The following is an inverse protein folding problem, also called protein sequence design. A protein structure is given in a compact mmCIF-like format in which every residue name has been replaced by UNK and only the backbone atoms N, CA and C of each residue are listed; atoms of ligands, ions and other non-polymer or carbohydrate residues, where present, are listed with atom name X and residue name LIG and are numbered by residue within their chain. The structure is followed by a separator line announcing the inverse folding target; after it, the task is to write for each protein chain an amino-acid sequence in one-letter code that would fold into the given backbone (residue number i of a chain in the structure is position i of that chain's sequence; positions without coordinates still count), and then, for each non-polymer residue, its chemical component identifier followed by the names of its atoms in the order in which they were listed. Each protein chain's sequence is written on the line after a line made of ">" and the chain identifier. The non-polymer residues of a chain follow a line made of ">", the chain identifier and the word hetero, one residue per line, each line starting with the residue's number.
data_IF_178789762145
#
_entry.id   IF_178789762145
#
_cell.length_a   1.000
_cell.length_b   1.000
_cell.length_c   1.000
_cell.angle_alpha   90.00
_cell.angle_beta   90.00
_cell.angle_gamma   90.00
#
_symmetry.space_group_name_H-M   'P 1'
#
loop_
_entity.id
_entity.type
_entity.pdbx_description
1 polymer ?
#
# COMPACT_ATOMS: atom_id res chain seq x y z
N UNK A 1 -19.67 14.40 28.86
CA UNK A 1 -19.65 12.78 27.71
C UNK A 1 -18.94 12.68 26.50
N UNK A 2 -18.24 12.95 26.07
CA UNK A 2 -17.23 13.10 25.12
C UNK A 2 -16.23 11.91 25.68
N UNK A 3 -15.75 12.50 26.77
CA UNK A 3 -14.91 10.75 27.34
C UNK A 3 -15.28 9.88 28.16
N UNK A 4 -16.42 9.19 27.99
CA UNK A 4 -17.25 8.31 28.44
C UNK A 4 -17.37 7.57 27.17
N UNK A 5 -17.24 7.81 25.30
CA UNK A 5 -17.86 7.58 24.54
C UNK A 5 -16.75 6.71 23.75
N UNK A 6 -16.95 5.18 23.57
CA UNK A 6 -16.15 4.42 23.48
C UNK A 6 -16.17 3.47 21.79
N UNK A 7 -15.68 3.06 21.32
CA UNK A 7 -15.89 2.38 20.02
C UNK A 7 -15.05 0.68 20.16
N UNK A 8 -15.88 -0.12 19.65
CA UNK A 8 -15.69 -1.48 19.65
C UNK A 8 -15.22 -1.70 17.89
N UNK A 9 -13.72 -1.99 18.14
CA UNK A 9 -12.88 -2.60 16.78
C UNK A 9 -12.18 -3.55 17.05
N UNK A 10 -11.74 -4.21 16.39
CA UNK A 10 -10.56 -5.41 15.58
C UNK A 10 -9.25 -4.72 15.89
N UNK A 11 -8.66 -4.89 16.78
CA UNK A 11 -7.30 -4.52 17.33
C UNK A 11 -6.06 -4.66 16.01
N UNK A 12 -6.23 -6.15 15.37
CA UNK A 12 -5.04 -6.62 14.07
C UNK A 12 -5.42 -5.51 13.32
N UNK A 13 -6.53 -4.84 13.13
CA UNK A 13 -6.66 -4.24 11.57
C UNK A 13 -7.51 -2.96 11.15
N UNK A 14 -7.55 -1.78 10.84
CA UNK A 14 -8.63 -0.67 11.00
C UNK A 14 -9.26 -0.31 9.36
N UNK A 15 -10.16 -0.52 9.10
CA UNK A 15 -10.61 -0.14 7.54
C UNK A 15 -11.90 0.62 7.67
N UNK A 16 -11.71 1.69 8.17
CA UNK A 16 -12.86 2.75 8.66
C UNK A 16 -14.02 2.48 9.27
N UNK A 17 -14.24 1.10 9.38
CA UNK A 17 -15.31 0.89 10.02
C UNK A 17 -14.97 0.29 12.07
N UNK A 18 -16.57 0.50 13.07
CA UNK A 18 -16.35 0.16 14.05
C UNK A 18 -17.39 -0.99 14.04
N UNK A 19 -17.70 -1.90 14.89
CA UNK A 19 -18.61 -3.23 14.63
C UNK A 19 -19.51 -2.09 15.70
N UNK A 20 -19.27 -1.55 16.39
CA UNK A 20 -20.23 -0.66 17.81
C UNK A 20 -19.47 0.59 18.53
N UNK A 21 -20.65 1.27 18.85
CA UNK A 21 -20.12 2.20 20.16
C UNK A 21 -20.45 2.13 21.37
N UNK A 22 -20.30 2.16 22.74
CA UNK A 22 -20.49 2.48 23.97
C UNK A 22 -20.80 3.99 24.65
N UNK A 23 -21.86 4.66 24.67
CA UNK A 23 -22.01 5.39 25.29
C UNK A 23 -21.54 6.40 26.50
N UNK A 24 -21.99 4.85 27.30
CA UNK A 24 -21.75 4.68 28.57
C UNK A 24 -20.61 4.14 29.06
N UNK A 25 -19.74 3.44 27.90
CA UNK A 25 -18.52 3.15 28.50
C UNK A 25 -18.51 1.43 28.67
N UNK A 26 -19.32 1.07 28.93
CA UNK A 26 -19.41 -0.14 29.18
C UNK A 26 -20.19 -1.53 28.75
N UNK A 27 -21.32 -1.03 28.17
CA UNK A 27 -22.70 -1.94 27.11
C UNK A 27 -23.12 -0.99 25.77
N UNK A 28 -22.64 -2.18 24.62
CA UNK A 28 -23.03 -1.77 23.35
C UNK A 28 -24.37 -1.17 23.04
N UNK A 29 -24.69 0.23 22.60
CA UNK A 29 -25.22 1.48 22.00
C UNK A 29 -26.35 0.32 21.43
N UNK A 30 -26.17 -0.38 20.35
CA UNK A 30 -27.17 -1.35 19.55
C UNK A 30 -27.81 -2.15 20.20
N UNK A 31 -27.25 -2.82 21.25
CA UNK A 31 -27.70 -4.70 21.38
C UNK A 31 -27.87 -4.21 22.78
N UNK A 32 -26.50 -3.73 23.74
CA UNK A 32 -26.54 -3.84 25.52
C UNK A 32 -25.71 -4.55 25.62
N UNK A 33 -25.16 -5.41 24.83
CA UNK A 33 -24.08 -6.59 25.30
C UNK A 33 -22.35 -5.82 25.95
N UNK A 34 -21.59 -6.71 26.51
CA UNK A 34 -20.32 -5.91 27.04
C UNK A 34 -19.59 -6.38 26.01
N UNK A 35 -18.26 -6.16 26.17
CA UNK A 35 -17.37 -6.58 25.13
C UNK A 35 -17.05 -8.14 25.30
N UNK A 36 -16.73 -8.80 26.55
CA UNK A 36 -17.06 -10.34 26.57
C UNK A 36 -18.14 -10.84 25.38
N UNK A 37 -19.41 -10.49 25.45
CA UNK A 37 -20.15 -11.34 25.09
C UNK A 37 -19.84 -10.93 23.49
N UNK A 38 -19.47 -9.24 22.90
CA UNK A 38 -19.34 -8.78 21.36
C UNK A 38 -18.35 -10.03 21.13
N UNK A 39 -17.43 -10.28 21.61
CA UNK A 39 -16.20 -11.55 21.42
C UNK A 39 -16.23 -12.70 21.30
N UNK A 40 -17.40 -13.24 22.15
CA UNK A 40 -18.10 -14.63 22.09
C UNK A 40 -18.92 -14.54 20.65
N UNK A 41 -20.02 -13.71 20.87
CA UNK A 41 -21.06 -13.34 19.64
C UNK A 41 -20.16 -13.35 18.39
N UNK A 42 -19.45 -12.31 17.92
CA UNK A 42 -18.83 -12.55 16.60
C UNK A 42 -17.62 -13.48 16.71
N UNK A 43 -17.47 -14.42 17.54
CA UNK A 43 -16.32 -15.33 16.91
C UNK A 43 -14.89 -14.93 17.13
N UNK A 44 -14.59 -13.31 17.93
CA UNK A 44 -13.53 -12.64 17.87
C UNK A 44 -13.23 -12.11 18.96
N UNK A 45 -11.77 -13.10 19.40
CA UNK A 45 -11.21 -12.58 20.60
C UNK A 45 -10.30 -11.43 20.39
N UNK A 46 -10.24 -10.60 19.57
CA UNK A 46 -9.11 -9.38 19.24
C UNK A 46 -10.06 -8.36 18.90
N UNK A 47 -11.67 -8.30 19.20
CA UNK A 47 -12.34 -6.91 19.88
C UNK A 47 -11.86 -6.35 20.74
N UNK A 48 -11.73 -5.22 20.71
CA UNK A 48 -11.05 -4.15 22.62
C UNK A 48 -11.72 -2.76 21.48
N UNK A 49 -11.61 -2.08 23.16
CA UNK A 49 -11.96 -0.74 23.30
C UNK A 49 -11.53 0.33 23.00
N UNK A 50 -11.68 1.35 22.34
CA UNK A 50 -11.08 2.64 22.21
C UNK A 50 -11.40 4.23 22.08
N UNK A 51 -10.84 5.13 22.68
CA UNK A 51 -11.07 6.07 23.18
C UNK A 51 -11.69 7.16 21.40
N UNK A 52 -12.50 7.76 21.51
CA UNK A 52 -12.75 8.62 20.39
C UNK A 52 -11.17 9.15 20.09
N UNK A 53 -10.63 9.94 20.35
CA UNK A 53 -9.53 10.19 20.20
C UNK A 53 -8.58 9.35 19.91
N UNK A 54 -8.49 8.16 19.82
CA UNK A 54 -7.86 7.14 19.16
C UNK A 54 -8.64 6.35 17.80
N UNK A 55 -10.06 7.00 17.66
CA UNK A 55 -10.46 6.73 16.99
C UNK A 55 -10.51 7.71 15.63
N UNK A 56 -10.37 8.81 15.95
CA UNK A 56 -10.44 9.96 15.06
C UNK A 56 -8.56 10.23 14.30
N UNK A 57 -7.75 9.49 15.21
CA UNK A 57 -6.10 9.15 14.50
C UNK A 57 -6.15 7.92 13.55
N UNK A 58 -7.20 6.79 13.91
CA UNK A 58 -6.95 5.44 13.10
C UNK A 58 -8.10 6.27 11.82
N UNK A 59 -9.28 7.26 12.09
CA UNK A 59 -10.24 7.42 10.79
C UNK A 59 -8.87 8.57 9.66
N UNK A 60 -8.44 9.58 10.20
CA UNK A 60 -7.57 10.25 9.46
C UNK A 60 -6.48 9.28 9.20
N UNK A 61 -5.98 8.75 9.44
CA UNK A 61 -4.67 7.22 8.60
C UNK A 61 -5.48 6.20 7.60
N UNK A 62 -6.64 5.89 7.85
CA UNK A 62 -7.59 5.52 6.55
C UNK A 62 -7.92 6.01 5.74
N UNK A 63 -8.72 7.04 5.86
CA UNK A 63 -8.93 8.04 4.42
C UNK A 63 -7.34 8.45 4.04
N UNK A 64 -5.77 8.83 4.74
CA UNK A 64 -4.88 8.99 4.27
C UNK A 64 -4.64 7.57 3.15
N UNK A 65 -5.18 6.43 3.75
CA UNK A 65 -4.61 5.17 2.98
C UNK A 65 -5.43 4.75 1.99
N UNK A 66 -6.78 5.44 1.57
CA UNK A 66 -7.66 5.44 0.19
C UNK A 66 -6.86 6.37 -0.71
N UNK A 67 -6.17 7.04 -0.14
CA UNK A 67 -5.41 8.36 -1.24
C UNK A 67 -4.38 7.56 -1.80
N UNK A 68 -4.38 6.58 -2.76
CA UNK A 68 -3.51 6.23 -3.46
C UNK A 68 -2.67 7.08 -4.51
N UNK A 69 -1.55 6.57 -4.98
CA UNK A 69 -1.08 7.67 -6.17
C UNK A 69 -2.24 7.35 -7.35
N UNK A 70 -2.40 8.92 -8.19
CA UNK A 70 -3.26 8.81 -9.33
C UNK A 70 -2.96 7.83 -10.24
N UNK A 71 -3.93 7.20 -10.91
CA UNK A 71 -4.03 6.36 -12.06
C UNK A 71 -4.57 6.82 -13.42
N UNK A 72 -3.61 6.58 -14.26
CA UNK A 72 -4.19 7.24 -15.61
C UNK A 72 -5.40 6.27 -16.05
N UNK A 73 -6.25 6.86 -17.10
CA UNK A 73 -7.56 6.66 -17.16
C UNK A 73 -7.48 6.84 -18.71
N UNK A 74 -8.88 5.98 -19.38
CA UNK A 74 -9.06 6.50 -20.54
C UNK A 74 -10.19 7.25 -20.62
N UNK A 75 -10.26 8.58 -21.95
CA UNK A 75 -11.12 9.29 -21.83
C UNK A 75 -12.69 9.27 -21.69
N UNK A 76 -12.98 7.93 -22.06
CA UNK A 76 -14.65 7.18 -21.86
C UNK A 76 -14.59 7.22 -20.45
N UNK A 77 -14.01 6.78 -19.75
CA UNK A 77 -13.66 6.70 -17.92
C UNK A 77 -13.94 8.21 -17.10
N UNK A 78 -13.08 8.72 -17.94
CA UNK A 78 -13.55 10.79 -17.29
C UNK A 78 -14.45 11.32 -17.50
N UNK A 79 -15.28 10.80 -18.36
CA UNK A 79 -16.27 11.62 -19.18
C UNK A 79 -17.54 10.74 -18.51
N UNK A 80 -17.11 9.86 -18.31
CA UNK A 80 -18.49 8.52 -17.36
C UNK A 80 -18.73 9.19 -15.84
N UNK A 81 -17.04 9.58 -15.26
CA UNK A 81 -16.94 10.06 -13.76
C UNK A 81 -17.39 11.15 -13.87
N UNK A 82 -17.35 12.51 -14.90
CA UNK A 82 -17.49 13.66 -14.99
C UNK A 82 -19.46 13.79 -15.01
N UNK A 83 -20.09 12.94 -15.75
CA UNK A 83 -21.68 12.94 -15.89
C UNK A 83 -22.34 12.00 -14.82
N UNK A 84 -21.31 11.24 -13.80
CA UNK A 84 -21.98 10.96 -12.60
C UNK A 84 -22.61 11.92 -11.41
N UNK A 85 -23.46 12.40 -11.19
CA UNK A 85 -24.03 13.02 -10.36
C UNK A 85 -23.24 14.83 -10.69
N UNK A 86 -23.81 15.71 -9.62
CA UNK A 86 -23.44 16.79 -9.97
C UNK A 86 -21.95 17.22 -9.37
N UNK A 87 -20.96 17.28 -10.28
CA UNK A 87 -19.30 17.13 -9.41
C UNK A 87 -19.46 18.47 -8.34
N UNK A 88 -18.77 17.95 -7.27
CA UNK A 88 -18.61 18.80 -5.95
C UNK A 88 -18.06 19.93 -6.28
N UNK A 89 -17.07 20.05 -7.03
CA UNK A 89 -15.93 20.97 -7.17
C UNK A 89 -15.74 20.81 -8.79
N UNK A 90 -15.44 21.88 -9.43
CA UNK A 90 -15.24 21.92 -10.99
C UNK A 90 -14.54 23.26 -11.59
N UNK A 91 -13.04 22.51 -11.61
CA UNK A 91 -12.31 23.63 -12.53
C UNK A 91 -12.09 23.01 -14.23
N UNK A 92 -11.61 23.81 -14.50
CA UNK A 92 -11.23 24.13 -16.46
C UNK A 92 -10.80 22.51 -16.69
N UNK A 93 -9.93 21.75 -15.98
CA UNK A 93 -9.20 20.55 -16.38
C UNK A 93 -9.26 19.74 -15.55
N UNK A 94 -10.11 20.21 -14.00
CA UNK A 94 -10.35 18.63 -12.82
C UNK A 94 -11.83 18.76 -12.15
N UNK A 95 -11.96 18.06 -11.32
CA UNK A 95 -13.35 17.69 -10.72
C UNK A 95 -12.89 16.63 -9.85
N UNK A 96 -13.99 16.84 -8.39
CA UNK A 96 -14.66 15.88 -7.87
C UNK A 96 -15.80 15.17 -8.30
N UNK A 97 -15.89 13.61 -8.78
CA UNK A 97 -17.18 13.05 -8.85
C UNK A 97 -18.38 13.40 -7.63
N UNK A 98 -19.69 13.40 -8.37
CA UNK A 98 -20.92 13.71 -7.61
C UNK A 98 -21.18 12.46 -6.53
N UNK A 99 -21.22 11.29 -6.89
CA UNK A 99 -22.28 10.38 -6.37
C UNK A 99 -20.92 9.35 -5.85
N UNK A 100 -19.22 9.59 -6.31
CA UNK A 100 -18.48 8.71 -5.53
C UNK A 100 -17.84 8.89 -4.52
N UNK A 101 -18.29 8.37 -3.34
CA UNK A 101 -17.48 9.22 -1.82
C UNK A 101 -17.38 7.43 -1.47
N UNK A 102 -16.59 7.83 -0.18
CA UNK A 102 -16.50 6.76 0.87
C UNK A 102 -15.85 8.25 2.52
N UNK A 103 -16.80 8.61 3.53
CA UNK A 103 -16.26 9.28 4.12
C UNK A 103 -15.77 10.99 4.14
N UNK A 104 -16.61 11.28 3.07
CA UNK A 104 -16.07 12.57 2.46
C UNK A 104 -14.27 12.88 1.72
N UNK A 105 -14.24 11.33 1.17
CA UNK A 105 -13.21 11.03 -0.12
C UNK A 105 -13.88 10.73 -0.99
N UNK A 106 -13.31 11.42 -2.57
CA UNK A 106 -14.08 11.72 -3.64
C UNK A 106 -13.11 11.12 -4.35
N UNK A 107 -13.89 10.97 -5.60
CA UNK A 107 -12.85 10.53 -7.02
C UNK A 107 -12.49 11.74 -7.53
N UNK A 108 -11.66 12.05 -7.64
CA UNK A 108 -10.58 13.17 -7.95
C UNK A 108 -10.30 13.11 -9.26
N UNK A 109 -10.51 13.41 -10.84
CA UNK A 109 -10.57 13.62 -11.59
C UNK A 109 -9.52 14.72 -12.19
N UNK A 110 -8.40 14.30 -13.17
CA UNK A 110 -7.59 15.51 -13.75
C UNK A 110 -7.69 15.84 -14.99
N UNK A 111 -6.85 16.69 -16.30
CA UNK A 111 -6.05 16.40 -16.77
C UNK A 111 -5.24 16.91 -17.16
N UNK A 112 -4.24 16.32 -18.01
CA UNK A 112 -2.82 16.82 -18.07
C UNK A 112 -2.39 16.49 -19.60
N UNK A 113 -1.48 17.54 -20.32
CA UNK A 113 -0.90 16.81 -21.71
C UNK A 113 -1.97 16.03 -22.66
N UNK A 114 -3.27 16.01 -22.53
CA UNK A 114 -4.03 15.25 -23.11
C UNK A 114 -4.30 14.31 -22.73
N UNK A 115 -3.52 13.86 -21.71
CA UNK A 115 -4.18 12.08 -21.02
C UNK A 115 -5.12 12.65 -19.65
N UNK A 116 -5.76 11.77 -19.12
CA UNK A 116 -7.10 11.81 -17.97
C UNK A 116 -6.33 10.86 -17.08
N UNK A 117 -6.86 11.24 -15.91
CA UNK A 117 -6.32 10.81 -14.74
C UNK A 117 -7.00 10.38 -13.25
N UNK A 118 -7.36 9.84 -12.41
CA UNK A 118 -7.99 9.90 -11.23
C UNK A 118 -6.92 9.52 -10.17
N UNK A 119 -7.80 10.07 -8.66
CA UNK A 119 -7.42 9.40 -7.73
C UNK A 119 -8.23 9.81 -6.78
N UNK A 120 -8.49 9.03 -5.37
CA UNK A 120 -9.15 9.11 -4.56
C UNK A 120 -8.90 10.54 -3.56
N UNK A 121 -9.41 11.32 -3.35
CA UNK A 121 -9.32 12.39 -2.71
C UNK A 121 -10.09 13.23 -1.48
N UNK A 122 -10.09 13.85 -0.33
CA UNK A 122 -11.07 14.34 0.40
C UNK A 122 -11.17 15.70 -0.72
N UNK A 123 -12.69 15.96 -0.52
CA UNK A 123 -13.13 17.18 -1.20
C UNK A 123 -12.85 18.53 -0.95
N UNK A 124 -12.55 17.93 0.66
CA UNK A 124 -11.71 19.73 1.10
C UNK A 124 -10.28 20.01 1.03
N UNK A 125 -9.57 19.02 0.25
CA UNK A 125 -7.96 19.23 -0.48
C UNK A 125 -8.24 20.48 -0.62
N UNK A 126 -6.89 21.43 -0.78
CA UNK A 126 -6.68 22.47 -1.00
C UNK A 126 -6.28 22.82 -1.85
N UNK A 127 -6.69 23.35 -3.30
CA UNK A 127 -5.81 23.28 -4.72
C UNK A 127 -5.01 23.39 -4.97
N UNK A 128 -3.84 24.46 -4.27
CA UNK A 128 -2.80 24.16 -4.13
C UNK A 128 -1.86 22.83 -3.45
N UNK A 129 -2.46 22.15 -3.02
CA UNK A 129 -2.10 20.89 -2.53
C UNK A 129 -2.50 19.69 -3.34
N UNK A 130 -3.71 19.47 -4.59
CA UNK A 130 -3.83 19.12 -5.48
C UNK A 130 -2.84 19.14 -6.61
N UNK A 131 -2.77 20.20 -6.91
CA UNK A 131 -1.57 21.10 -8.09
C UNK A 131 -0.17 20.23 -7.80
N UNK A 132 0.10 20.72 -6.58
CA UNK A 132 1.29 19.70 -6.09
C UNK A 132 1.65 18.23 -6.40
N UNK A 133 0.41 17.54 -6.24
CA UNK A 133 0.35 16.29 -6.18
C UNK A 133 0.54 15.72 -7.46
N UNK A 134 -0.40 16.41 -8.48
CA UNK A 134 -0.71 16.75 -9.59
C UNK A 134 0.82 16.18 -10.63
N UNK A 135 1.49 17.73 -10.06
CA UNK A 135 2.84 17.87 -10.54
C UNK A 135 4.39 17.01 -10.28
N UNK A 136 4.04 16.34 -8.84
CA UNK A 136 5.05 15.23 -8.45
C UNK A 136 4.83 14.34 -9.51
N UNK A 137 3.27 13.88 -8.97
CA UNK A 137 2.83 12.12 -10.04
C UNK A 137 3.33 12.57 -11.83
N UNK A 138 3.05 13.82 -12.36
CA UNK A 138 3.98 13.85 -13.64
C UNK A 138 5.21 13.74 -13.73
N UNK A 139 6.00 13.90 -12.83
CA UNK A 139 7.25 13.94 -12.29
C UNK A 139 7.76 12.42 -12.70
N UNK A 140 6.65 11.77 -11.48
CA UNK A 140 7.29 10.36 -11.67
C UNK A 140 6.94 9.47 -12.74
N UNK A 141 6.10 9.58 -13.32
CA UNK A 141 5.22 8.81 -14.95
C UNK A 141 6.43 9.41 -15.54
N UNK A 142 6.83 10.57 -15.98
CA UNK A 142 7.64 10.91 -17.21
C UNK A 142 8.78 10.46 -16.99
N UNK A 143 9.62 10.20 -15.45
CA UNK A 143 11.22 9.79 -15.06
C UNK A 143 11.51 8.97 -16.00
N UNK A 144 12.74 8.98 -16.55
CA UNK A 144 13.98 8.43 -17.35
C UNK A 144 14.75 7.44 -16.46
N UNK A 145 15.49 6.44 -16.56
CA UNK A 145 16.29 5.99 -16.14
C UNK A 145 17.46 4.99 -16.51
N UNK A 146 18.27 4.84 -16.37
CA UNK A 146 19.56 4.57 -16.99
C UNK A 146 19.75 3.03 -16.36
N UNK A 147 19.66 1.82 -17.01
CA UNK A 147 20.33 0.64 -15.97
C UNK A 147 21.49 0.83 -16.37
N UNK A 148 22.30 -0.25 -15.36
CA UNK A 148 23.59 -0.32 -15.37
C UNK A 148 24.20 -1.81 -14.62
N UNK A 149 25.07 -2.37 -14.70
CA UNK A 149 25.49 -3.47 -14.15
C UNK A 149 26.88 -3.65 -13.84
N UNK A 150 27.10 -4.20 -13.06
CA UNK A 150 29.15 -4.91 -13.31
C UNK A 150 29.77 -5.52 -13.49
N UNK A 151 30.72 -5.16 -14.44
CA UNK A 151 31.30 -5.85 -14.87
C UNK A 151 32.20 -6.94 -14.53
N UNK A 152 32.41 -7.07 -13.38
CA UNK A 152 33.35 -7.48 -12.44
C UNK A 152 33.03 -9.12 -11.89
N UNK A 153 32.20 -9.95 -12.32
CA UNK A 153 32.02 -11.63 -11.64
C UNK A 153 32.68 -11.80 -10.25
N UNK A 154 32.25 -11.69 -9.34
CA UNK A 154 32.42 -12.49 -8.16
C UNK A 154 31.81 -13.53 -8.19
N UNK A 155 32.82 -15.15 -8.47
CA UNK A 155 32.76 -16.22 -8.34
C UNK A 155 33.10 -16.60 -6.61
N UNK A 156 31.54 -16.84 -6.43
CA UNK A 156 31.63 -17.50 -4.94
C UNK A 156 32.33 -18.84 -5.14
N UNK A 157 31.82 -19.45 -5.58
CA UNK A 157 32.19 -21.51 -5.73
C UNK A 157 32.49 -21.54 -7.16
N UNK A 158 32.47 -22.52 -7.16
CA UNK A 158 33.06 -23.16 -8.66
C UNK A 158 32.15 -23.20 -9.15
N UNK A 159 31.69 -22.23 -10.18
CA UNK A 159 30.44 -22.41 -11.01
C UNK A 159 29.28 -21.41 -11.13
N UNK A 160 29.13 -20.86 -10.14
CA UNK A 160 28.19 -19.60 -9.65
C UNK A 160 28.82 -18.05 -10.08
N UNK A 161 28.12 -17.58 -10.81
CA UNK A 161 28.23 -16.18 -11.42
C UNK A 161 27.40 -15.07 -11.15
N UNK A 162 27.78 -14.11 -9.96
CA UNK A 162 26.77 -13.04 -9.69
C UNK A 162 27.48 -11.80 -10.31
N UNK A 163 25.95 -11.18 -11.09
CA UNK A 163 26.16 -9.78 -12.01
C UNK A 163 25.13 -8.54 -11.18
N UNK A 164 25.90 -7.73 -10.45
CA UNK A 164 24.62 -6.60 -9.75
C UNK A 164 23.93 -5.98 -10.89
N UNK A 165 22.67 -5.64 -10.71
CA UNK A 165 22.25 -4.85 -11.41
C UNK A 165 21.51 -3.18 -10.75
N UNK A 166 21.60 -2.35 -10.83
CA UNK A 166 21.70 -0.39 -10.90
C UNK A 166 20.60 0.00 -11.78
N UNK A 167 19.92 0.90 -11.19
CA UNK A 167 19.57 1.83 -11.75
C UNK A 167 19.46 3.19 -11.37
N UNK A 168 19.73 4.23 -12.09
CA UNK A 168 19.67 5.63 -11.62
C UNK A 168 18.43 6.33 -12.34
N UNK A 169 17.99 7.54 -11.63
CA UNK A 169 17.08 8.00 -11.89
C UNK A 169 16.94 9.87 -11.97
N UNK A 170 17.13 10.45 -12.99
CA UNK A 170 17.14 11.79 -13.17
C UNK A 170 18.81 12.46 -12.76
N UNK A 171 19.72 11.41 -12.85
CA UNK A 171 21.63 11.95 -12.69
C UNK A 171 21.96 11.10 -11.25
N UNK A 172 20.91 10.62 -10.57
CA UNK A 172 21.17 10.62 -9.29
C UNK A 172 22.01 9.33 -8.81
N UNK A 173 22.29 9.02 -7.91
CA UNK A 173 23.16 7.88 -7.94
C UNK A 173 22.43 6.74 -7.86
N UNK A 174 23.60 5.95 -8.55
CA UNK A 174 22.63 4.56 -8.78
C UNK A 174 21.99 3.86 -7.41
N UNK A 175 21.10 2.84 -7.43
CA UNK A 175 20.50 2.10 -6.33
C UNK A 175 20.32 0.85 -7.06
N UNK A 176 20.50 -0.35 -6.24
CA UNK A 176 20.70 -1.37 -6.45
C UNK A 176 19.82 -2.05 -6.65
N UNK A 177 19.63 -3.21 -7.39
CA UNK A 177 18.32 -3.48 -8.57
C UNK A 177 17.97 -5.40 -7.16
N UNK A 178 18.74 -6.30 -8.41
CA UNK A 178 19.09 -7.59 -7.76
C UNK A 178 20.38 -7.84 -8.34
N UNK A 179 20.89 -9.23 -7.67
CA UNK A 179 21.85 -9.93 -8.50
C UNK A 179 21.37 -10.84 -10.02
N UNK A 180 22.19 -10.53 -10.88
CA UNK A 180 21.50 -11.89 -11.94
C UNK A 180 22.73 -12.55 -11.66
N UNK A 181 21.95 -14.50 -10.81
CA UNK A 181 23.00 -14.80 -10.71
C UNK A 181 22.67 -16.39 -11.65
N UNK A 182 24.21 -16.60 -12.11
CA UNK A 182 24.23 -17.48 -13.37
C UNK A 182 24.84 -18.48 -12.78
N UNK A 183 24.13 -19.89 -12.75
CA UNK A 183 24.42 -21.27 -12.25
C UNK A 183 24.35 -21.92 -13.51
N UNK A 184 24.04 -22.93 -13.39
CA UNK A 184 23.87 -24.17 -14.45
C UNK A 184 22.63 -23.82 -15.66
N UNK A 185 21.40 -22.76 -15.03
CA UNK A 185 20.20 -22.67 -16.05
C UNK A 185 20.77 -21.06 -15.84
N UNK A 186 21.52 -20.70 -17.45
CA UNK A 186 21.22 -19.11 -17.43
C UNK A 186 20.26 -18.31 -18.16
N UNK A 187 19.18 -19.13 -18.64
CA UNK A 187 17.96 -19.05 -19.26
C UNK A 187 17.02 -18.27 -18.62
N UNK A 188 16.50 -19.31 -17.74
CA UNK A 188 15.79 -18.92 -16.44
C UNK A 188 16.29 -17.38 -15.86
N UNK A 189 17.37 -17.32 -15.20
CA UNK A 189 18.01 -16.67 -14.87
C UNK A 189 17.79 -15.47 -14.97
N UNK A 190 18.09 -15.33 -16.60
CA UNK A 190 17.98 -14.28 -17.67
C UNK A 190 16.66 -13.63 -18.00
N UNK A 191 15.45 -14.85 -17.95
CA UNK A 191 14.38 -14.47 -18.10
C UNK A 191 14.04 -13.18 -16.77
N UNK A 192 13.85 -14.15 -15.70
CA UNK A 192 13.92 -13.52 -14.21
C UNK A 192 14.29 -11.94 -14.19
N UNK A 193 15.30 -11.93 -14.91
CA UNK A 193 16.09 -10.18 -14.34
C UNK A 193 15.69 -9.64 -15.68
N UNK A 194 15.05 -10.19 -16.55
CA UNK A 194 14.30 -9.31 -17.92
C UNK A 194 13.05 -8.96 -17.40
N UNK A 195 12.39 -9.82 -16.34
CA UNK A 195 10.66 -9.62 -15.67
C UNK A 195 11.09 -8.78 -15.16
N UNK A 196 12.13 -8.51 -14.08
CA UNK A 196 12.20 -7.97 -12.82
C UNK A 196 11.91 -6.28 -13.11
N UNK A 197 13.07 -6.39 -14.54
CA UNK A 197 13.73 -5.01 -14.91
C UNK A 197 11.87 -4.70 -15.89
N UNK A 198 11.39 -5.27 -16.69
CA UNK A 198 9.92 -4.96 -16.89
C UNK A 198 9.22 -4.28 -15.95
N UNK A 199 9.02 -5.07 -14.47
CA UNK A 199 7.91 -4.87 -13.61
C UNK A 199 8.79 -2.89 -13.39
N UNK A 200 9.56 -2.92 -12.86
CA UNK A 200 10.62 -1.92 -12.31
C UNK A 200 9.80 -0.62 -13.15
N UNK A 201 10.03 -0.77 -14.67
CA UNK A 201 9.78 0.19 -16.00
C UNK A 201 8.59 0.56 -15.68
N UNK A 202 7.65 -0.41 -15.65
CA UNK A 202 6.17 -0.34 -15.71
C UNK A 202 5.46 0.25 -14.55
N UNK A 203 6.47 -0.18 -13.33
CA UNK A 203 5.90 1.03 -11.77
C UNK A 203 6.75 2.45 -11.85
N UNK A 204 7.32 2.69 -13.27
CA UNK A 204 7.93 4.22 -12.57
C UNK A 204 9.21 4.38 -11.90
N UNK A 205 9.63 3.08 -12.08
CA UNK A 205 10.71 2.69 -10.78
C UNK A 205 10.30 3.20 -9.41
N UNK A 206 9.07 3.37 -9.28
CA UNK A 206 8.93 2.98 -7.30
C UNK A 206 9.43 2.09 -6.88
N UNK A 207 8.85 0.58 -7.65
CA UNK A 207 9.09 -0.62 -6.88
C UNK A 207 8.84 -1.55 -8.08
N UNK A 208 9.62 -2.70 -7.90
CA UNK A 208 9.23 -3.82 -8.27
C UNK A 208 8.82 -5.09 -8.06
N UNK A 209 7.67 -5.88 -8.81
CA UNK A 209 7.58 -7.22 -8.05
C UNK A 209 9.07 -7.99 -7.86
N UNK A 210 9.14 -9.20 -7.35
CA UNK A 210 10.01 -9.85 -7.09
C UNK A 210 9.60 -11.90 -7.07
N UNK A 211 8.57 -11.59 -6.42
CA UNK A 211 7.79 -13.11 -6.28
C UNK A 211 6.32 -12.96 -5.91
N UNK A 212 5.49 -13.79 -5.94
CA UNK A 212 4.15 -13.74 -5.64
C UNK A 212 3.47 -13.40 -6.65
N UNK A 213 2.09 -13.57 -6.65
CA UNK A 213 0.57 -13.92 -7.89
C UNK A 213 0.88 -12.34 -8.09
N UNK A 214 0.17 -11.21 -6.98
CA UNK A 214 0.19 -10.07 -7.32
C UNK A 214 1.12 -9.30 -8.24
N UNK A 215 0.48 -8.31 -9.06
CA UNK A 215 1.30 -7.06 -10.10
C UNK A 215 1.75 -5.94 -8.92
N UNK A 216 1.33 -5.59 -7.88
CA UNK A 216 1.17 -4.35 -7.26
C UNK A 216 0.95 -4.78 -5.66
N UNK A 217 1.54 -3.89 -4.76
CA UNK A 217 1.37 -4.30 -3.33
C UNK A 217 -0.21 -3.82 -3.08
N UNK A 218 -0.45 -2.61 -3.67
CA UNK A 218 -1.96 -2.20 -3.76
C UNK A 218 -3.03 -3.26 -4.16
N UNK A 219 -2.68 -4.37 -5.10
CA UNK A 219 -3.43 -5.42 -5.43
C UNK A 219 -3.32 -5.96 -4.19
N UNK A 220 -2.59 -6.87 -3.93
CA UNK A 220 -2.17 -7.65 -2.50
C UNK A 220 -3.00 -7.33 -1.55
N UNK A 221 -2.73 -5.59 -1.29
CA UNK A 221 -3.69 -5.33 0.14
C UNK A 221 -5.18 -5.34 0.05
N UNK A 222 -5.31 -4.98 -1.28
CA UNK A 222 -6.98 -4.98 -1.73
C UNK A 222 -7.68 -6.62 -1.44
N UNK A 223 -7.05 -7.44 -2.23
CA UNK A 223 -7.39 -8.89 -1.83
C UNK A 223 -6.97 -9.07 -0.49
N UNK A 224 -6.00 -8.69 0.29
CA UNK A 224 -6.20 -9.30 1.68
C UNK A 224 -7.27 -8.94 2.25
N UNK A 225 -7.37 -7.68 2.40
CA UNK A 225 -8.86 -6.37 2.97
C UNK A 225 -9.90 -7.46 2.83
N UNK A 226 -10.17 -7.73 1.64
CA UNK A 226 -11.50 -7.83 1.02
C UNK A 226 -12.01 -8.89 1.30
N UNK A 227 -10.97 -9.98 1.39
CA UNK A 227 -11.27 -11.67 2.02
C UNK A 227 -10.74 -11.76 3.41
N UNK A 228 -10.20 -10.74 4.59
CA UNK A 228 -10.02 -10.67 5.53
C UNK A 228 -8.82 -11.27 6.24
N UNK A 229 -8.41 -11.78 5.11
CA UNK A 229 -7.31 -12.51 5.30
C UNK A 229 -5.58 -12.11 6.60
N UNK A 230 -4.66 -12.58 6.19
CA UNK A 230 -3.65 -12.36 7.54
C UNK A 230 -2.64 -12.54 6.74
N UNK A 231 -1.75 -10.89 6.83
CA UNK A 231 -0.11 -11.06 6.16
C UNK A 231 0.67 -11.48 7.40
N UNK A 232 1.96 -12.49 6.84
CA UNK A 232 2.86 -12.85 7.89
C UNK A 232 4.29 -12.89 7.21
N UNK A 233 4.78 -12.24 7.85
CA UNK A 233 6.52 -12.25 7.73
C UNK A 233 7.26 -13.07 8.58
N UNK A 234 8.11 -13.66 7.77
CA UNK A 234 9.40 -14.48 8.71
C UNK A 234 10.17 -13.55 9.38
N UNK A 235 9.98 -12.88 10.31
CA UNK A 235 10.50 -11.76 11.11
C UNK A 235 9.93 -10.22 10.61
N UNK A 236 10.77 -9.59 9.68
CA UNK A 236 9.94 -8.25 9.79
C UNK A 236 9.34 -7.81 8.26
N UNK A 237 8.45 -7.69 7.99
CA UNK A 237 7.63 -7.27 6.78
C UNK A 237 8.66 -6.31 6.06
N UNK A 238 9.11 -5.20 6.67
CA UNK A 238 10.34 -4.50 6.06
C UNK A 238 11.60 -5.06 6.24
N UNK A 239 12.26 -5.45 5.39
CA UNK A 239 14.14 -5.51 5.41
C UNK A 239 14.90 -4.98 4.51
N UNK A 240 15.39 -3.97 5.01
CA UNK A 240 16.17 -2.91 4.40
C UNK A 240 18.07 -3.41 4.34
N UNK A 241 18.57 -2.58 3.30
CA UNK A 241 19.56 -3.16 2.42
C UNK A 241 20.83 -1.94 3.39
N UNK A 242 21.98 -1.90 3.95
CA UNK A 242 22.61 -1.28 4.74
C UNK A 242 22.44 0.40 4.54
N UNK A 243 22.20 0.41 3.53
CA UNK A 243 22.45 1.43 2.79
C UNK A 243 20.97 2.37 2.84
N UNK A 244 19.69 1.66 3.26
CA UNK A 244 18.28 2.05 3.25
C UNK A 244 17.57 3.03 1.92
N UNK A 245 18.50 2.42 1.10
CA UNK A 245 18.21 2.74 -0.63
C UNK A 245 16.79 2.44 -0.79
N UNK A 246 16.64 1.44 -0.60
CA UNK A 246 14.98 0.48 -0.47
C UNK A 246 14.44 0.18 0.34
N UNK A 247 13.07 -0.36 0.53
CA UNK A 247 12.55 -1.28 1.13
C UNK A 247 12.09 -3.18 0.67
N UNK A 248 12.74 -3.67 1.05
CA UNK A 248 11.95 -4.76 0.73
C UNK A 248 10.71 -5.47 1.49
N UNK A 249 9.80 -5.44 1.07
CA UNK A 249 8.00 -6.37 1.37
C UNK A 249 8.31 -7.34 1.10
N UNK A 250 8.55 -8.25 1.73
CA UNK A 250 7.75 -9.64 1.61
C UNK A 250 7.13 -10.25 2.86
N UNK A 251 7.27 -11.48 2.68
CA UNK A 251 6.03 -12.24 3.48
C UNK A 251 5.00 -13.63 3.00
N UNK A 252 4.37 -13.77 3.79
CA UNK A 252 3.26 -14.93 2.83
C UNK A 252 2.04 -14.83 2.88
N UNK A 253 0.64 -15.08 2.83
CA UNK A 253 -0.81 -15.29 3.14
C UNK A 253 -0.62 -16.16 4.02
N UNK A 254 -1.38 -16.39 5.34
CA UNK A 254 -1.56 -17.18 6.24
C UNK A 254 -2.23 -18.04 5.93
N UNK A 255 -3.28 -17.86 5.30
CA UNK A 255 -4.48 -18.76 4.96
C UNK A 255 -4.49 -19.48 3.35
N UNK A 256 -3.97 -18.81 2.65
CA UNK A 256 -3.28 -19.71 1.82
C UNK A 256 -1.71 -20.34 0.84
N UNK A 257 -1.19 -19.77 2.17
CA UNK A 257 0.46 -19.58 1.93
C UNK A 257 1.04 -19.05 0.66
N UNK A 258 0.57 -18.31 0.39
CA UNK A 258 0.66 -17.42 -0.90
C UNK A 258 1.95 -16.30 -0.59
N UNK A 259 3.49 -16.78 -1.16
CA UNK A 259 4.32 -15.72 -1.01
C UNK A 259 4.08 -14.86 -1.44
N UNK A 260 4.67 -13.13 -1.55
CA UNK A 260 5.29 -12.25 -2.26
C UNK A 260 6.36 -11.04 -1.62
N UNK A 261 6.86 -10.81 -2.70
CA UNK A 261 8.12 -9.87 -2.55
C UNK A 261 7.74 -9.13 -3.59
N UNK A 262 8.21 -7.27 -2.87
CA UNK A 262 8.18 -6.25 -3.39
C UNK A 262 9.06 -5.79 -2.79
N UNK A 263 10.25 -4.98 -4.03
CA UNK A 263 11.21 -3.66 -3.18
C UNK A 263 10.90 -2.48 -3.58
N UNK A 264 10.55 -1.58 -3.29
CA UNK A 264 10.33 -0.25 -3.12
C UNK A 264 11.06 0.58 -2.71
N UNK A 265 11.40 1.26 -3.81
CA UNK A 265 12.38 2.77 -3.86
C UNK A 265 11.76 3.99 -3.41
N UNK A 266 10.54 4.27 -4.07
CA UNK A 266 10.27 5.07 -3.82
C UNK A 266 10.01 5.69 -2.44
N UNK A 267 10.01 6.55 -1.84
CA UNK A 267 9.80 7.11 -0.18
C UNK A 267 8.54 7.57 0.00
N UNK A 268 7.56 8.11 -1.36
CA UNK A 268 6.64 9.09 -0.66
C UNK A 268 5.15 7.48 -1.16
N UNK A 269 5.95 6.38 -1.69
CA UNK A 269 5.17 5.27 -1.96
C UNK A 269 5.20 4.30 -0.75
N UNK A 270 6.38 4.47 -0.51
CA UNK A 270 6.52 3.42 1.01
C UNK A 270 5.61 4.72 2.24
N UNK A 271 5.56 5.51 2.15
CA UNK A 271 5.01 6.01 3.60
C UNK A 271 3.47 5.68 3.05
N UNK A 272 3.34 5.74 2.15
CA UNK A 272 1.31 5.37 1.37
C UNK A 272 1.46 3.75 2.07
N UNK A 273 2.22 2.98 1.40
CA UNK A 273 2.01 1.63 2.03
C UNK A 273 1.92 1.32 3.24
N UNK A 274 3.05 2.13 3.98
CA UNK A 274 2.33 2.06 5.88
C UNK A 274 1.29 2.21 5.90
N UNK A 275 0.51 2.96 5.32
CA UNK A 275 -1.14 3.09 5.85
C UNK A 275 -2.09 2.47 5.41
N UNK A 276 -1.92 2.09 4.36
CA UNK A 276 -2.63 0.83 3.36
C UNK A 276 -2.09 -0.29 4.38
N UNK A 277 -0.97 -0.77 4.23
CA UNK A 277 -0.54 -2.38 5.88
C UNK A 277 -1.52 -2.07 7.07
N UNK A 278 -1.80 -0.34 7.42
CA UNK A 278 -3.06 -0.89 8.69
C UNK A 278 -4.38 -1.28 8.62
N UNK A 279 -4.59 -1.39 7.38
CA UNK A 279 -6.31 -2.24 6.78
C UNK A 279 -6.36 -3.58 6.92
N UNK A 280 -5.01 -4.03 6.83
CA UNK A 280 -4.97 -5.35 7.50
C UNK A 280 -4.61 -6.04 8.44
N UNK A 281 -5.16 -7.32 8.51
CA UNK A 281 -4.38 -8.38 9.57
C UNK A 281 -2.73 -8.77 9.48
N UNK A 282 -2.21 -8.68 10.27
CA UNK A 282 -0.46 -8.72 10.17
C UNK A 282 0.00 -9.51 11.54
N UNK A 283 0.39 -10.55 10.80
CA UNK A 283 1.02 -11.67 12.29
C UNK A 283 2.78 -11.51 11.51
N UNK A 284 3.79 -11.47 12.81
CA UNK A 284 5.12 -11.24 12.44
C UNK A 284 5.36 -12.75 13.25
N UNK A 285 6.70 -13.69 12.87
CA UNK A 285 6.49 -15.04 13.10
C UNK A 285 7.98 -14.92 14.32
N UNK A 286 7.95 -13.61 14.88
CA UNK A 286 8.97 -13.30 15.96
C UNK A 286 7.70 -13.65 17.24
N UNK A 287 7.54 -15.16 17.30
CA UNK A 287 6.98 -16.11 18.45
C UNK A 287 7.21 -14.96 19.32
N UNK A 288 5.99 -14.75 20.58
CA UNK A 288 6.04 -16.02 21.47
C UNK A 288 6.97 -16.48 22.18
N UNK A 289 7.89 -15.99 22.11
CA UNK A 289 8.82 -16.87 23.15
C UNK A 289 8.44 -16.02 24.42
N UNK A 290 6.85 -16.42 24.68
CA UNK A 290 7.10 -16.34 26.80
C UNK A 290 7.97 -16.91 27.15
N UNK A 291 8.91 -16.45 27.39
CA UNK A 291 10.48 -16.44 28.40
C UNK A 291 8.99 -16.30 29.70
N UNK A 292 8.88 -17.56 30.02
CA UNK A 292 8.43 -18.16 31.30
C UNK A 292 9.81 -17.82 32.55
N UNK A 293 9.49 -16.30 32.82
CA UNK A 293 10.44 -16.30 33.91
C UNK A 293 9.52 -16.21 35.35
#
# INVERSE_FOLDING_TARGET
>A
MKDRLRYVIDSRYYNGTCLTCMTDGVRSDRGGETLEELRTQENNPYLTVVTSKRIDKMNRLYLQSLCAPFKEITEGEYYDLLHVGRPLRMKQDSFFAGDYNYNSVYIFCFTRESRYFKGMRPAYTPQIQLDNEIDMYMTIINRKAVISKEETSKTVTTGTRFIPYYFSVDGKQPVFICNLVIQSDSRQARTDMANTLKSLRRNHYQFYKGKGHYATPDELIDHVSGKKLTLVSDGHFFQYPPGRESATFIGHIKETSEEFLFRIYDREYFLYLLKRLRTVKKESAQEQINIKS
#
